data_IF_176167287186
#
_entry.id   IF_176167287186
#
_cell.length_a   1.000
_cell.length_b   1.000
_cell.length_c   1.000
_cell.angle_alpha   90.00
_cell.angle_beta   90.00
_cell.angle_gamma   90.00
#
_symmetry.space_group_name_H-M   'P 1'
#
loop_
_entity.id
_entity.type
_entity.pdbx_description
1 polymer ?
#
# COMPACT_ATOMS: atom_id res chain seq x y z
N UNK A 1 -46.59 11.25 -18.39
CA UNK A 1 -46.65 10.23 -17.11
C UNK A 1 -45.94 11.06 -15.86
N UNK A 2 -46.94 11.36 -14.61
CA UNK A 2 -47.17 12.29 -13.82
C UNK A 2 -45.94 11.99 -12.98
N UNK A 3 -45.03 13.49 -12.69
CA UNK A 3 -43.93 13.66 -11.91
C UNK A 3 -43.48 12.66 -10.93
N UNK A 4 -44.78 12.48 -10.31
CA UNK A 4 -44.75 11.27 -9.05
C UNK A 4 -44.31 9.83 -9.27
N UNK A 5 -44.62 9.50 -10.50
CA UNK A 5 -44.33 7.79 -11.02
C UNK A 5 -42.54 8.10 -10.95
N UNK A 6 -41.88 9.15 -11.99
CA UNK A 6 -40.84 9.34 -11.77
C UNK A 6 -39.72 9.36 -10.51
N UNK A 7 -40.35 9.55 -9.60
CA UNK A 7 -40.01 10.01 -8.30
C UNK A 7 -39.94 8.21 -7.01
N UNK A 8 -41.42 7.85 -7.99
CA UNK A 8 -40.94 6.19 -7.29
C UNK A 8 -39.73 5.43 -8.11
N UNK A 9 -40.07 5.17 -9.35
CA UNK A 9 -39.16 4.82 -10.35
C UNK A 9 -37.12 5.14 -9.42
N UNK A 10 -37.12 5.97 -9.14
CA UNK A 10 -36.06 7.18 -8.41
C UNK A 10 -35.85 6.43 -7.36
N UNK A 11 -36.95 6.09 -6.85
CA UNK A 11 -36.64 5.53 -5.13
C UNK A 11 -36.36 4.17 -5.13
N UNK A 12 -37.06 3.38 -6.04
CA UNK A 12 -37.04 1.99 -6.26
C UNK A 12 -35.72 1.40 -6.92
N UNK A 13 -35.20 2.26 -8.16
CA UNK A 13 -33.79 1.80 -8.01
C UNK A 13 -32.56 1.93 -7.34
N UNK A 14 -32.46 3.12 -6.60
CA UNK A 14 -31.66 3.59 -5.51
C UNK A 14 -31.72 2.69 -4.25
N UNK A 15 -32.98 1.98 -4.02
CA UNK A 15 -33.03 0.95 -3.37
C UNK A 15 -32.28 -0.61 -3.81
N UNK A 16 -32.15 -0.61 -4.93
CA UNK A 16 -31.96 -1.63 -5.92
C UNK A 16 -30.45 -1.82 -5.75
N UNK A 17 -30.20 -0.23 -6.22
CA UNK A 17 -28.17 -0.12 -6.65
C UNK A 17 -27.58 -0.54 -4.64
N UNK A 18 -28.46 -0.28 -3.48
CA UNK A 18 -27.77 0.08 -2.25
C UNK A 18 -28.27 -1.07 -1.84
N UNK A 19 -29.26 -2.24 -2.64
CA UNK A 19 -28.65 -3.50 -1.70
C UNK A 19 -28.19 -4.74 -2.63
N UNK A 20 -27.68 -4.39 -3.70
CA UNK A 20 -26.94 -5.05 -4.48
C UNK A 20 -25.32 -5.06 -3.56
N UNK A 21 -25.35 -4.52 -2.53
CA UNK A 21 -23.65 -4.62 -1.72
C UNK A 21 -23.37 -2.99 -2.05
N UNK A 22 -23.32 -2.38 -2.80
CA UNK A 22 -23.11 -1.08 -3.15
C UNK A 22 -23.59 0.08 -2.06
N UNK A 23 -22.66 0.26 -0.88
CA UNK A 23 -22.40 1.35 -0.06
C UNK A 23 -22.03 2.65 -0.23
N UNK A 24 -21.35 2.64 -1.27
CA UNK A 24 -20.84 4.01 -1.69
C UNK A 24 -21.09 4.16 -3.20
N UNK A 25 -22.17 4.91 -3.97
CA UNK A 25 -22.19 5.01 -4.85
C UNK A 25 -22.10 6.94 -4.54
N UNK A 26 -20.62 7.41 -5.38
CA UNK A 26 -20.52 8.76 -5.32
C UNK A 26 -21.21 9.57 -5.92
N UNK A 27 -21.75 10.47 -4.92
CA UNK A 27 -23.16 11.71 -4.59
C UNK A 27 -22.98 12.60 -6.22
N UNK A 28 -21.59 12.27 -6.98
CA UNK A 28 -21.53 12.51 -8.50
C UNK A 28 -21.91 11.71 -9.27
N UNK A 29 -22.36 10.59 -9.60
CA UNK A 29 -23.10 10.03 -10.15
C UNK A 29 -24.61 10.07 -9.95
N UNK A 30 -25.10 10.06 -8.75
CA UNK A 30 -25.84 10.60 -8.82
C UNK A 30 -26.71 12.07 -9.17
N UNK A 31 -25.77 12.62 -8.71
CA UNK A 31 -25.97 14.41 -9.45
C UNK A 31 -25.91 14.05 -10.78
N UNK A 32 -24.89 13.26 -11.92
CA UNK A 32 -24.97 13.70 -13.08
C UNK A 32 -26.29 12.79 -13.87
N UNK A 33 -26.75 11.86 -12.60
CA UNK A 33 -27.90 11.35 -12.79
C UNK A 33 -29.08 12.03 -12.74
N UNK A 34 -29.11 13.22 -11.97
CA UNK A 34 -30.36 13.80 -11.48
C UNK A 34 -30.36 14.91 -12.61
N UNK A 35 -29.09 15.24 -12.71
CA UNK A 35 -29.21 16.46 -14.44
C UNK A 35 -29.38 15.75 -15.65
N UNK A 36 -28.71 14.87 -15.76
CA UNK A 36 -29.40 14.00 -17.37
C UNK A 36 -30.90 13.71 -17.26
N UNK A 37 -31.77 13.62 -15.81
CA UNK A 37 -33.45 13.11 -15.78
C UNK A 37 -34.00 14.52 -15.77
N UNK A 38 -33.23 15.46 -15.25
CA UNK A 38 -33.98 17.00 -15.36
C UNK A 38 -34.03 17.66 -16.86
N UNK A 39 -32.79 17.48 -17.55
CA UNK A 39 -32.47 17.67 -19.16
C UNK A 39 -33.60 17.34 -19.83
N UNK A 40 -33.96 15.82 -19.72
CA UNK A 40 -35.07 14.66 -20.01
C UNK A 40 -36.66 15.30 -19.83
N UNK A 41 -36.47 16.03 -18.46
CA UNK A 41 -38.16 16.79 -18.46
C UNK A 41 -38.22 18.23 -19.01
N UNK A 42 -37.42 18.76 -19.21
CA UNK A 42 -37.62 20.45 -19.41
C UNK A 42 -37.61 20.69 -20.83
N UNK A 43 -38.10 19.87 -21.94
CA UNK A 43 -38.82 20.30 -23.20
C UNK A 43 -39.72 19.22 -23.33
N UNK A 44 -41.25 19.92 -23.54
CA UNK A 44 -42.13 18.96 -24.14
C UNK A 44 -42.65 17.49 -23.74
N UNK A 45 -43.56 17.47 -23.31
CA UNK A 45 -43.94 15.73 -23.32
C UNK A 45 -44.12 15.03 -24.00
N UNK A 46 -43.47 15.37 -24.96
CA UNK A 46 -43.17 15.10 -26.75
C UNK A 46 -41.97 13.82 -27.42
N UNK A 47 -42.33 12.66 -26.85
CA UNK A 47 -41.48 11.68 -27.26
C UNK A 47 -39.73 11.40 -26.39
N UNK A 48 -40.42 10.89 -25.26
CA UNK A 48 -39.36 9.98 -25.02
C UNK A 48 -38.71 8.74 -25.45
N UNK A 49 -37.90 9.47 -26.65
CA UNK A 49 -37.66 7.70 -27.76
C UNK A 49 -36.47 7.22 -27.23
N UNK A 50 -37.63 5.05 -26.97
CA UNK A 50 -36.93 4.58 -26.45
C UNK A 50 -35.64 4.39 -26.24
N UNK A 51 -35.12 4.97 -27.94
CA UNK A 51 -33.63 4.84 -28.36
C UNK A 51 -33.13 5.71 -27.70
N UNK A 52 -32.69 7.04 -26.88
CA UNK A 52 -32.59 7.85 -26.03
C UNK A 52 -32.63 7.71 -24.66
N UNK A 53 -33.65 6.93 -24.28
CA UNK A 53 -33.20 6.11 -22.93
C UNK A 53 -32.39 5.10 -22.90
N UNK A 54 -32.69 4.31 -24.09
CA UNK A 54 -31.74 3.05 -23.98
C UNK A 54 -29.93 4.00 -23.87
N UNK A 55 -29.91 4.48 -24.99
CA UNK A 55 -28.69 5.60 -24.94
C UNK A 55 -28.17 5.55 -23.56
N UNK A 56 -29.06 6.50 -22.79
CA UNK A 56 -28.57 6.78 -22.00
C UNK A 56 -28.37 5.89 -20.30
N UNK A 57 -29.18 4.12 -20.51
CA UNK A 57 -28.90 3.12 -20.26
C UNK A 57 -27.59 2.36 -20.13
N UNK A 58 -27.11 2.69 -21.78
CA UNK A 58 -26.09 2.36 -21.92
C UNK A 58 -24.65 2.93 -21.45
N UNK A 59 -25.01 4.31 -21.30
CA UNK A 59 -23.91 5.35 -20.84
C UNK A 59 -23.73 4.99 -19.47
N UNK A 60 -24.94 5.28 -18.60
CA UNK A 60 -24.45 4.92 -17.19
C UNK A 60 -24.00 3.60 -17.28
N UNK A 61 -24.37 2.42 -18.15
CA UNK A 61 -23.70 1.44 -17.35
C UNK A 61 -22.59 1.01 -17.63
N UNK A 62 -21.90 1.59 -18.79
CA UNK A 62 -20.52 1.97 -18.99
C UNK A 62 -19.70 2.66 -17.93
N UNK A 63 -20.31 3.68 -17.39
CA UNK A 63 -19.85 4.57 -16.33
C UNK A 63 -19.23 3.69 -15.21
N UNK A 64 -20.30 3.07 -14.39
CA UNK A 64 -20.77 2.08 -13.67
C UNK A 64 -19.84 1.00 -13.55
N UNK A 65 -19.47 0.69 -14.67
CA UNK A 65 -18.67 -0.55 -15.00
C UNK A 65 -17.31 -0.09 -14.80
N UNK A 66 -16.91 1.19 -14.98
CA UNK A 66 -15.71 2.52 -15.30
C UNK A 66 -15.25 2.08 -13.77
N UNK A 67 -16.07 2.63 -13.00
CA UNK A 67 -15.94 3.06 -11.72
C UNK A 67 -16.04 1.73 -11.02
N UNK A 68 -17.03 1.22 -11.17
CA UNK A 68 -16.24 -0.39 -10.31
C UNK A 68 -15.02 -1.51 -10.46
N UNK A 69 -14.61 -1.12 -11.95
CA UNK A 69 -13.33 -1.21 -12.30
C UNK A 69 -12.17 -1.03 -11.55
N UNK A 70 -12.12 0.72 -11.52
CA UNK A 70 -11.09 1.70 -11.25
C UNK A 70 -11.11 1.27 -9.49
N UNK A 71 -11.92 0.89 -9.27
CA UNK A 71 -11.98 0.08 -7.41
C UNK A 71 -11.66 -0.83 -7.12
N UNK A 72 -11.40 -1.79 -8.38
CA UNK A 72 -10.81 -3.21 -7.88
C UNK A 72 -9.45 -3.25 -7.92
N UNK A 73 -9.12 -2.46 -9.49
CA UNK A 73 -7.69 -2.10 -9.62
C UNK A 73 -7.09 -1.43 -8.84
N UNK A 74 -7.69 -0.11 -8.09
CA UNK A 74 -7.02 0.23 -6.91
C UNK A 74 -6.76 -0.77 -5.45
N UNK A 75 -7.48 -1.37 -5.43
CA UNK A 75 -7.80 -2.34 -4.22
C UNK A 75 -6.40 -3.59 -4.33
N UNK A 76 -6.37 -3.86 -5.72
CA UNK A 76 -5.62 -5.04 -6.39
C UNK A 76 -4.23 -4.47 -6.08
N UNK A 77 -3.61 -3.07 -6.80
CA UNK A 77 -2.59 -2.43 -6.86
C UNK A 77 -2.32 -2.33 -5.18
N UNK A 78 -3.09 -1.81 -4.47
CA UNK A 78 -2.79 -1.73 -2.99
C UNK A 78 -2.52 -2.75 -2.34
N UNK A 79 -2.68 -3.98 -2.65
CA UNK A 79 -2.57 -5.20 -1.96
C UNK A 79 -1.33 -5.85 -2.78
N UNK A 80 -0.77 -5.70 -3.80
CA UNK A 80 0.19 -5.87 -4.78
C UNK A 80 1.62 -4.67 -3.99
N UNK A 81 1.35 -3.84 -3.92
CA UNK A 81 2.35 -3.17 -3.04
C UNK A 81 2.67 -3.29 -1.46
N UNK A 82 1.27 -3.58 -0.97
CA UNK A 82 1.62 -3.97 0.01
C UNK A 82 2.67 -5.25 0.46
N UNK A 83 2.17 -6.00 -0.17
CA UNK A 83 3.15 -7.74 -0.13
C UNK A 83 4.49 -7.22 -0.61
N UNK A 84 4.98 -6.18 -1.95
CA UNK A 84 5.92 -6.21 -1.92
C UNK A 84 6.68 -5.83 -1.14
N UNK A 85 6.46 -4.76 -0.58
CA UNK A 85 6.99 -4.24 0.47
C UNK A 85 7.33 -4.97 2.14
N UNK A 86 6.59 -5.60 2.21
CA UNK A 86 6.71 -7.16 3.28
C UNK A 86 8.22 -7.88 2.76
N UNK A 87 8.04 -8.12 1.84
CA UNK A 87 9.18 -9.49 0.81
C UNK A 87 10.35 -8.20 0.89
N UNK A 88 10.27 -7.25 0.69
CA UNK A 88 11.34 -6.23 0.37
C UNK A 88 12.01 -6.26 2.30
N UNK A 89 11.21 -5.48 3.32
CA UNK A 89 11.35 -5.97 4.65
C UNK A 89 11.73 -7.21 5.28
N UNK A 90 11.32 -8.48 4.98
CA UNK A 90 11.74 -9.74 4.92
C UNK A 90 13.33 -9.58 4.26
N UNK A 91 13.09 -9.69 3.31
CA UNK A 91 14.71 -10.08 2.80
C UNK A 91 15.82 -8.86 3.23
N UNK A 92 15.28 -7.89 3.78
CA UNK A 92 16.28 -6.50 4.53
C UNK A 92 16.82 -7.36 5.36
N UNK A 93 15.60 -7.68 6.66
CA UNK A 93 15.94 -8.34 7.71
C UNK A 93 16.92 -9.86 7.34
N UNK A 94 16.37 -10.59 6.27
CA UNK A 94 17.44 -12.00 6.04
C UNK A 94 18.70 -11.85 5.79
N UNK A 95 18.82 -10.52 4.56
CA UNK A 95 20.38 -10.03 4.54
C UNK A 95 20.98 -9.83 5.73
N UNK A 96 20.73 -8.93 6.55
CA UNK A 96 21.15 -8.35 7.61
C UNK A 96 21.65 -9.25 8.59
N UNK A 97 20.29 -10.20 9.01
CA UNK A 97 20.50 -11.47 9.77
C UNK A 97 22.03 -12.65 9.18
N UNK A 98 21.67 -12.72 8.18
CA UNK A 98 22.93 -13.75 7.76
C UNK A 98 24.20 -13.29 7.94
N UNK A 99 24.12 -12.15 7.25
CA UNK A 99 25.52 -11.33 7.75
C UNK A 99 25.96 -11.25 9.30
N UNK A 100 25.20 -10.82 9.77
CA UNK A 100 25.41 -10.78 11.60
C UNK A 100 25.68 -12.67 12.33
N UNK A 101 24.90 -12.97 12.10
CA UNK A 101 25.05 -14.45 11.69
C UNK A 101 26.52 -15.34 11.36
N UNK A 102 26.89 -14.84 10.21
CA UNK A 102 28.24 -15.57 9.89
C UNK A 102 29.41 -14.38 10.13
N UNK A 103 29.11 -13.31 10.82
CA UNK A 103 30.16 -12.33 11.41
C UNK A 103 30.18 -12.86 12.93
N UNK A 104 28.92 -13.29 13.66
CA UNK A 104 29.12 -13.74 14.99
C UNK A 104 30.17 -15.50 14.92
N UNK A 105 29.58 -16.13 13.65
CA UNK A 105 30.19 -17.23 13.65
C UNK A 105 32.16 -17.19 13.80
N UNK A 106 32.63 -16.17 12.52
CA UNK A 106 33.93 -15.88 12.61
C UNK A 106 34.49 -15.04 14.04
N UNK A 107 33.59 -14.29 14.40
CA UNK A 107 34.19 -13.90 15.86
C UNK A 107 34.33 -14.64 17.12
N UNK A 108 33.36 -15.93 16.79
CA UNK A 108 33.53 -16.79 17.98
C UNK A 108 34.69 -17.71 17.94
N UNK A 109 34.96 -17.78 16.34
CA UNK A 109 36.43 -18.74 15.77
C UNK A 109 37.49 -18.10 16.49
N UNK A 110 37.56 -16.50 16.19
CA UNK A 110 38.87 -15.03 16.56
C UNK A 110 39.22 -15.36 18.09
N UNK A 111 37.86 -15.56 19.11
CA UNK A 111 37.95 -15.56 20.36
C UNK A 111 38.16 -17.13 20.74
N UNK A 112 37.99 -18.06 19.95
CA UNK A 112 38.75 -19.29 20.38
C UNK A 112 40.13 -19.63 20.38
N UNK A 113 41.01 -18.82 19.43
CA UNK A 113 42.41 -18.59 18.69
C UNK A 113 43.17 -17.55 19.61
N UNK A 114 42.54 -16.50 20.40
CA UNK A 114 43.06 -15.91 21.23
C UNK A 114 43.28 -14.36 20.48
N UNK A 115 42.60 -14.22 19.85
CA UNK A 115 43.27 -13.25 18.72
C UNK A 115 41.96 -11.64 19.49
N UNK A 116 42.23 -11.43 20.33
CA UNK A 116 40.88 -10.62 21.46
C UNK A 116 41.04 -9.33 20.64
N UNK A 117 42.34 -9.01 20.24
CA UNK A 117 42.37 -7.32 19.28
C UNK A 117 41.59 -7.36 18.19
N UNK A 118 41.60 -8.49 17.22
CA UNK A 118 40.51 -8.49 16.30
C UNK A 118 39.17 -8.73 16.50
N UNK A 119 39.13 -9.92 17.74
CA UNK A 119 37.53 -9.63 17.93
C UNK A 119 36.62 -8.22 18.06
N UNK A 120 37.54 -6.99 19.15
CA UNK A 120 37.12 -5.93 19.37
C UNK A 120 36.84 -5.00 18.24
N UNK A 121 37.44 -5.11 16.85
CA UNK A 121 37.45 -4.66 15.52
C UNK A 121 36.09 -4.83 15.25
N UNK A 122 35.33 -6.06 14.76
CA UNK A 122 34.16 -6.87 14.54
C UNK A 122 32.83 -5.99 14.90
N UNK A 123 33.08 -5.40 16.20
CA UNK A 123 31.87 -4.51 17.32
C UNK A 123 31.31 -3.64 16.31
N UNK A 124 31.92 -2.96 15.66
CA UNK A 124 31.37 -1.77 14.77
C UNK A 124 30.56 -2.72 13.45
N UNK A 125 31.26 -3.41 12.73
CA UNK A 125 30.04 -3.75 11.37
C UNK A 125 28.59 -4.97 12.00
N UNK A 126 29.14 -5.69 13.56
CA UNK A 126 28.12 -6.24 13.69
C UNK A 126 27.17 -5.16 14.31
N UNK A 127 27.50 -4.07 15.05
CA UNK A 127 26.81 -3.11 15.52
C UNK A 127 25.76 -2.76 14.27
N UNK A 128 26.19 -2.30 12.86
CA UNK A 128 25.55 -2.29 11.69
C UNK A 128 24.51 -2.60 11.05
N UNK A 129 24.88 -4.58 11.05
CA UNK A 129 23.50 -4.97 10.95
C UNK A 129 22.69 -5.79 11.71
N UNK A 130 22.78 -5.18 13.18
CA UNK A 130 22.21 -6.02 14.03
C UNK A 130 20.90 -4.25 13.96
N UNK A 131 21.62 -3.23 14.03
CA UNK A 131 20.71 -1.98 14.08
C UNK A 131 20.08 -2.04 12.68
N UNK A 132 20.76 -2.56 11.39
CA UNK A 132 19.99 -2.53 10.34
C UNK A 132 18.95 -3.61 10.31
N UNK A 133 19.02 -4.85 11.07
CA UNK A 133 17.73 -5.89 11.34
C UNK A 133 16.40 -4.84 12.41
N UNK A 134 16.89 -4.02 13.77
CA UNK A 134 15.97 -3.40 14.07
C UNK A 134 15.58 -2.43 13.18
N UNK A 135 15.85 -1.93 12.50
CA UNK A 135 15.43 -1.01 11.47
C UNK A 135 13.96 -1.83 10.71
N UNK A 136 14.66 -2.29 10.06
CA UNK A 136 13.44 -3.51 8.97
C UNK A 136 12.44 -3.80 10.01
N UNK A 137 12.48 -4.54 10.85
CA UNK A 137 11.52 -4.86 11.98
C UNK A 137 10.57 -3.82 12.73
N UNK A 138 11.11 -2.87 12.55
CA UNK A 138 10.36 -1.41 13.15
C UNK A 138 9.74 -0.74 11.83
N UNK A 139 10.66 -0.72 10.44
CA UNK A 139 9.56 -0.90 9.34
C UNK A 139 7.92 -1.47 9.35
N UNK A 140 8.47 -2.91 9.24
CA UNK A 140 7.21 -3.87 9.92
C UNK A 140 6.59 -3.34 10.25
N UNK A 141 6.43 -2.97 11.68
CA UNK A 141 5.52 -2.34 12.74
C UNK A 141 4.74 -0.97 12.21
N UNK A 142 5.74 -0.18 11.67
CA UNK A 142 4.86 0.84 10.70
C UNK A 142 3.87 0.72 9.90
N UNK A 143 4.21 -0.40 8.96
CA UNK A 143 3.77 -1.11 7.73
C UNK A 143 1.92 -1.45 8.35
N UNK A 144 1.81 -2.07 9.29
CA UNK A 144 0.79 -2.76 10.81
C UNK A 144 0.20 -1.08 10.93
N UNK A 145 0.45 -0.12 11.53
CA UNK A 145 0.41 0.83 11.90
C UNK A 145 -0.39 1.59 11.17
N UNK A 146 0.10 1.80 9.96
CA UNK A 146 -0.37 2.33 8.01
C UNK A 146 -1.43 1.68 7.93
N UNK A 147 -1.92 0.29 7.60
CA UNK A 147 -3.08 -0.54 7.36
C UNK A 147 -3.91 -0.16 8.30
N UNK A 148 -4.19 0.15 9.67
CA UNK A 148 -4.74 0.33 10.82
C UNK A 148 -4.93 2.18 10.34
N UNK A 149 -4.35 2.79 10.07
CA UNK A 149 -4.93 4.47 9.83
C UNK A 149 -5.55 4.47 8.49
N UNK A 150 -5.32 3.80 7.50
CA UNK A 150 -6.51 3.36 6.64
C UNK A 150 -7.59 2.98 6.50
N UNK A 151 -7.45 1.90 7.37
CA UNK A 151 -9.04 1.23 7.57
C UNK A 151 -9.69 1.68 8.90
N UNK A 152 -9.24 2.77 9.22
CA UNK A 152 -10.01 4.08 10.15
C UNK A 152 -10.12 5.05 9.59
N UNK A 153 -10.04 5.11 8.19
CA UNK A 153 -10.03 6.28 7.53
C UNK A 153 -9.09 7.48 7.03
N UNK A 154 -8.20 7.50 8.32
CA UNK A 154 -7.19 8.21 8.56
C UNK A 154 -6.37 8.47 7.26
N UNK A 155 -6.04 8.80 6.20
CA UNK A 155 -5.46 8.49 4.52
C UNK A 155 -4.41 9.71 5.30
N UNK A 156 -3.84 10.73 5.84
CA UNK A 156 -2.70 11.44 6.09
C UNK A 156 -1.99 10.62 7.20
N UNK A 157 -2.36 9.97 8.14
CA UNK A 157 -1.63 9.38 8.88
C UNK A 157 -0.93 8.27 8.49
N UNK A 158 -2.08 7.34 7.60
CA UNK A 158 -1.15 6.25 6.77
C UNK A 158 -0.49 6.42 5.54
N UNK A 159 -0.58 7.95 5.40
CA UNK A 159 0.76 8.25 3.84
C UNK A 159 1.89 8.47 4.77
N UNK A 160 1.63 9.23 5.78
CA UNK A 160 2.84 9.45 6.74
C UNK A 160 3.64 8.61 7.44
N UNK A 161 2.97 7.77 7.80
CA UNK A 161 3.73 6.23 8.06
C UNK A 161 4.55 5.13 7.48
N UNK A 162 3.84 5.12 5.72
CA UNK A 162 4.27 4.58 4.53
C UNK A 162 5.91 5.39 4.28
N UNK A 163 5.40 6.54 4.46
CA UNK A 163 6.77 7.57 4.21
C UNK A 163 7.94 6.91 5.05
N UNK A 164 7.50 6.89 7.06
CA UNK A 164 8.46 6.67 7.68
C UNK A 164 8.77 5.13 7.50
N UNK A 165 8.19 4.24 7.06
CA UNK A 165 8.34 2.66 6.60
C UNK A 165 9.49 2.73 5.51
N UNK A 166 9.36 3.76 4.44
CA UNK A 166 10.38 4.21 3.48
C UNK A 166 11.75 4.03 3.88
N UNK A 167 12.09 5.25 4.33
CA UNK A 167 13.30 5.73 5.23
C UNK A 167 13.70 4.89 6.09
N UNK A 168 12.86 3.78 6.91
CA UNK A 168 13.81 2.58 7.39
C UNK A 168 14.15 1.23 7.00
N UNK A 169 14.02 1.24 5.98
CA UNK A 169 13.98 0.43 4.59
C UNK A 169 14.89 0.61 4.19
N UNK A 170 15.59 1.81 3.92
CA UNK A 170 16.57 2.43 2.94
C UNK A 170 17.39 2.70 3.56
N UNK A 171 17.16 3.32 4.85
CA UNK A 171 18.37 2.67 6.14
C UNK A 171 18.91 1.68 6.40
N UNK A 172 17.91 0.63 6.81
CA UNK A 172 18.31 -0.61 7.04
C UNK A 172 18.94 -1.12 5.85
N UNK A 173 19.20 -0.62 4.64
CA UNK A 173 20.32 -1.00 3.32
C UNK A 173 21.27 -0.25 3.60
N UNK A 174 21.51 1.06 4.22
CA UNK A 174 22.47 2.07 4.54
C UNK A 174 23.02 0.84 5.54
N UNK A 175 22.50 0.83 6.82
CA UNK A 175 23.52 0.26 7.29
C UNK A 175 23.77 -1.35 7.57
N UNK A 176 23.27 -2.07 6.48
CA UNK A 176 24.10 -2.63 5.65
C UNK A 176 25.54 -2.64 5.12
N UNK A 177 25.38 -1.66 4.42
CA UNK A 177 26.21 -1.47 3.45
C UNK A 177 27.86 -0.96 4.11
N UNK A 178 27.15 -0.19 5.48
CA UNK A 178 28.03 0.15 6.57
C UNK A 178 28.95 -0.75 7.38
N UNK A 179 27.81 -1.79 7.64
CA UNK A 179 27.98 -2.79 8.00
C UNK A 179 29.36 -3.90 7.32
N UNK A 180 28.89 -3.83 6.24
CA UNK A 180 29.95 -4.62 4.84
C UNK A 180 31.09 -3.54 5.04
N UNK A 181 31.55 -2.76 5.09
CA UNK A 181 32.28 -2.11 4.49
C UNK A 181 33.12 -2.06 5.79
N UNK A 182 33.10 -1.61 6.78
CA UNK A 182 33.49 -1.56 8.10
C UNK A 182 34.55 -3.27 8.52
N UNK A 183 33.73 -4.24 7.95
CA UNK A 183 33.60 -5.66 8.19
C UNK A 183 35.20 -5.81 6.96
N UNK A 184 34.62 -5.10 5.58
CA UNK A 184 35.87 -5.75 4.67
C UNK A 184 37.22 -4.78 4.94
N UNK A 185 36.88 -3.47 5.82
CA UNK A 185 38.51 -2.82 5.90
C UNK A 185 39.24 -3.55 6.96
N UNK A 186 38.13 -4.10 8.14
CA UNK A 186 38.90 -5.11 9.04
C UNK A 186 39.71 -6.37 8.19
N UNK A 187 38.93 -6.78 7.12
CA UNK A 187 39.81 -7.68 6.61
C UNK A 187 40.78 -7.98 5.92
N UNK A 188 40.97 -7.01 5.50
CA UNK A 188 42.35 -5.62 4.62
C UNK A 188 43.55 -5.92 5.91
N UNK A 189 43.11 -5.33 6.79
CA UNK A 189 43.91 -5.06 8.25
C UNK A 189 44.61 -6.78 8.23
N UNK A 190 44.10 -7.33 8.23
CA UNK A 190 44.34 -9.18 8.85
C UNK A 190 45.44 -9.36 7.59
N UNK A 191 45.70 -9.05 6.33
CA UNK A 191 46.61 -9.51 5.30
C UNK A 191 45.58 -10.45 4.51
N UNK A 192 44.42 -10.89 4.20
CA UNK A 192 43.21 -11.53 4.00
C UNK A 192 43.60 -10.96 2.47
#
# INVERSE_FOLDING_TARGET
MKNRDLLEIIRSEIQAAISRGQKDMPLKALDDYIVGLVALASDDIGGLDEVMLEKYRAKIQTDLTVYSQQESQRLELLRSVSSSAHEAVRSSILINGGAAVALLAFIGHLASIGENELVAGFASPLVGFVSGILAATLAYGFVYFAQLAFYRGSINVGSWLRVVTVVFVLGSLGLFVYGSYSAYRIFLSMGV
#
